data_IF_470425934640
#
_entry.id   IF_470425934640
#
_cell.length_a   1.000
_cell.length_b   1.000
_cell.length_c   1.000
_cell.angle_alpha   90.00
_cell.angle_beta   90.00
_cell.angle_gamma   90.00
#
_symmetry.space_group_name_H-M   'P 1'
#
loop_
_entity.id
_entity.type
_entity.pdbx_description
1 polymer ?
#
# COMPACT_ATOMS: atom_id res chain seq x y z
N UNK A 1 -44.57 8.27 -33.30
CA UNK A 1 -44.57 9.53 -32.24
C UNK A 1 -43.86 10.14 -31.86
N UNK A 2 -43.20 11.46 -33.06
CA UNK A 2 -41.86 11.96 -33.03
C UNK A 2 -41.83 13.31 -31.25
N UNK A 3 -41.03 12.98 -31.06
CA UNK A 3 -41.25 13.75 -29.15
C UNK A 3 -40.06 14.86 -29.51
N UNK A 4 -40.45 15.81 -28.74
CA UNK A 4 -39.71 17.27 -29.15
C UNK A 4 -38.68 17.64 -28.86
N UNK A 5 -37.96 18.12 -29.81
CA UNK A 5 -36.69 18.43 -29.96
C UNK A 5 -36.48 19.50 -29.25
N UNK A 6 -34.79 19.59 -28.83
CA UNK A 6 -34.09 20.61 -27.79
C UNK A 6 -33.10 20.63 -28.57
N UNK A 7 -32.81 22.13 -29.75
CA UNK A 7 -31.87 22.41 -30.43
C UNK A 7 -30.90 21.37 -31.33
N UNK A 8 -29.61 22.16 -31.38
CA UNK A 8 -28.91 21.32 -32.17
C UNK A 8 -27.96 19.95 -31.45
N UNK A 9 -28.33 19.56 -30.56
CA UNK A 9 -27.90 18.50 -29.38
C UNK A 9 -28.26 17.41 -30.09
N UNK A 10 -27.37 16.29 -30.77
CA UNK A 10 -27.88 15.41 -31.09
C UNK A 10 -27.87 14.08 -30.11
N UNK A 11 -28.28 13.01 -28.96
CA UNK A 11 -28.13 12.11 -28.81
C UNK A 11 -27.19 11.52 -29.54
N UNK A 12 -25.83 11.01 -28.44
CA UNK A 12 -24.79 9.68 -29.57
C UNK A 12 -25.60 9.02 -29.50
N UNK A 13 -25.81 7.92 -30.88
CA UNK A 13 -26.27 6.64 -31.05
C UNK A 13 -25.36 5.63 -30.08
N UNK A 14 -26.20 4.89 -29.69
CA UNK A 14 -25.46 3.97 -28.91
C UNK A 14 -25.11 3.13 -30.03
N UNK A 15 -23.92 2.51 -29.63
CA UNK A 15 -22.36 2.19 -30.53
C UNK A 15 -23.20 0.50 -31.17
N UNK A 16 -23.80 0.19 -30.35
CA UNK A 16 -24.28 -1.39 -30.64
C UNK A 16 -25.22 -2.09 -29.19
N UNK A 17 -25.46 -2.78 -29.28
CA UNK A 17 -26.14 -3.82 -28.32
C UNK A 17 -25.30 -4.12 -27.30
N UNK A 18 -25.73 -3.93 -25.66
CA UNK A 18 -24.57 -4.24 -24.59
C UNK A 18 -25.04 -5.85 -24.02
N UNK A 19 -24.05 -6.19 -23.33
CA UNK A 19 -24.43 -7.49 -23.04
C UNK A 19 -25.47 -7.73 -21.92
N UNK A 20 -25.93 -7.18 -21.03
CA UNK A 20 -26.67 -6.61 -20.70
C UNK A 20 -28.01 -6.56 -21.58
N UNK A 21 -28.55 -6.38 -22.51
CA UNK A 21 -29.70 -6.37 -23.28
C UNK A 21 -29.64 -7.58 -23.94
N UNK A 22 -28.80 -8.86 -23.68
CA UNK A 22 -29.36 -9.90 -24.21
C UNK A 22 -29.71 -11.05 -23.00
N UNK A 23 -31.14 -10.99 -23.64
CA UNK A 23 -31.39 -12.70 -22.44
C UNK A 23 -30.88 -13.93 -22.88
N UNK A 24 -29.67 -13.87 -23.33
CA UNK A 24 -28.79 -14.87 -23.18
C UNK A 24 -29.03 -15.44 -21.50
N UNK A 25 -28.78 -16.77 -21.04
CA UNK A 25 -28.37 -17.07 -20.02
C UNK A 25 -26.85 -16.50 -19.60
N UNK A 26 -26.41 -15.99 -18.49
CA UNK A 26 -25.17 -15.26 -18.62
C UNK A 26 -24.24 -16.58 -18.47
N UNK A 27 -23.12 -15.56 -18.02
CA UNK A 27 -21.82 -16.89 -18.39
C UNK A 27 -22.70 -17.82 -17.62
N UNK A 28 -22.44 -18.69 -18.28
CA UNK A 28 -22.97 -20.54 -18.04
C UNK A 28 -22.75 -20.64 -16.78
N UNK A 29 -21.56 -19.99 -16.37
CA UNK A 29 -20.97 -20.34 -14.61
C UNK A 29 -20.96 -18.96 -14.29
N UNK A 30 -20.95 -18.96 -12.69
CA UNK A 30 -20.50 -17.60 -12.08
C UNK A 30 -19.13 -17.77 -12.15
N UNK A 31 -18.76 -16.27 -12.54
CA UNK A 31 -17.33 -15.82 -12.38
C UNK A 31 -16.84 -15.41 -11.76
N UNK A 32 -15.63 -15.48 -10.64
CA UNK A 32 -14.83 -15.38 -9.70
C UNK A 32 -14.82 -13.83 -9.72
N UNK A 33 -14.97 -12.87 -8.56
CA UNK A 33 -14.71 -11.51 -9.10
C UNK A 33 -13.05 -11.21 -8.60
N UNK A 34 -12.70 -10.32 -9.00
CA UNK A 34 -11.46 -9.43 -8.55
C UNK A 34 -11.30 -8.42 -7.24
N UNK A 35 -12.67 -8.71 -6.50
CA UNK A 35 -12.71 -7.97 -5.39
C UNK A 35 -12.68 -8.62 -3.69
N UNK A 36 -12.09 -8.60 -2.83
CA UNK A 36 -12.02 -9.21 -1.25
C UNK A 36 -11.80 -10.68 -1.34
N UNK A 37 -11.92 -11.38 -0.04
CA UNK A 37 -11.54 -12.38 -0.29
C UNK A 37 -12.10 -13.70 -0.12
N UNK A 38 -13.07 -13.89 -0.11
CA UNK A 38 -14.43 -14.79 -0.32
C UNK A 38 -14.83 -15.23 -2.01
N UNK A 39 -14.39 -15.86 -2.94
CA UNK A 39 -14.68 -16.08 -4.00
C UNK A 39 -13.76 -15.29 -5.06
N UNK A 40 -12.26 -14.98 -4.56
CA UNK A 40 -11.67 -14.59 -5.62
C UNK A 40 -11.02 -15.05 -6.69
N UNK A 41 -10.72 -14.94 -7.91
CA UNK A 41 -9.94 -15.54 -9.10
C UNK A 41 -8.94 -15.42 -8.56
N UNK A 42 -7.89 -16.90 -8.38
CA UNK A 42 -6.52 -16.87 -7.93
C UNK A 42 -5.56 -16.04 -9.18
N UNK A 43 -6.01 -16.27 -10.44
CA UNK A 43 -5.49 -16.48 -11.10
C UNK A 43 -4.80 -14.78 -11.13
N UNK A 44 -5.90 -13.51 -10.98
CA UNK A 44 -5.29 -12.42 -11.28
C UNK A 44 -5.32 -11.58 -9.64
N UNK A 45 -4.49 -10.40 -9.41
CA UNK A 45 -4.59 -9.47 -8.30
C UNK A 45 -5.74 -9.61 -7.89
N UNK A 46 -5.88 -9.48 -6.35
CA UNK A 46 -6.98 -9.16 -5.22
C UNK A 46 -6.74 -7.85 -5.15
N UNK A 47 -7.89 -6.99 -5.51
CA UNK A 47 -8.38 -5.69 -4.94
C UNK A 47 -9.17 -5.61 -4.04
N UNK A 48 -8.66 -4.84 -2.80
CA UNK A 48 -9.31 -5.02 -1.39
C UNK A 48 -10.94 -4.98 -1.19
N UNK A 49 -11.59 -6.17 -0.24
CA UNK A 49 -12.69 -6.31 -0.05
C UNK A 49 -13.51 -4.81 0.64
N UNK A 50 -12.95 -4.06 0.87
CA UNK A 50 -12.99 -2.45 1.41
C UNK A 50 -12.03 -1.39 1.60
N UNK A 51 -12.59 -0.39 0.75
CA UNK A 51 -11.64 0.90 0.68
C UNK A 51 -12.21 2.28 1.97
N UNK A 52 -11.32 2.07 2.84
CA UNK A 52 -10.77 3.24 3.36
C UNK A 52 -10.95 4.28 3.05
N UNK A 53 -11.96 5.18 2.64
CA UNK A 53 -11.58 6.55 2.27
C UNK A 53 -9.96 7.15 3.04
N UNK A 54 -8.99 7.46 2.21
CA UNK A 54 -7.81 8.08 2.80
C UNK A 54 -8.28 9.29 3.13
N UNK A 55 -7.55 9.25 4.54
CA UNK A 55 -7.85 10.85 5.75
C UNK A 55 -7.60 11.92 4.06
N UNK A 56 -8.40 12.92 4.19
CA UNK A 56 -8.18 13.92 3.39
C UNK A 56 -6.77 14.95 3.87
N UNK A 57 -6.08 15.01 2.83
CA UNK A 57 -5.37 15.99 3.18
C UNK A 57 -5.08 17.09 3.96
N UNK A 58 -4.68 17.44 4.96
CA UNK A 58 -4.76 18.76 6.05
C UNK A 58 -4.91 19.73 5.41
N UNK A 59 -5.59 20.77 5.64
CA UNK A 59 -6.40 21.78 4.75
C UNK A 59 -4.79 22.60 4.96
N UNK A 60 -4.43 23.88 4.61
CA UNK A 60 -2.97 24.57 4.13
C UNK A 60 -3.24 25.36 5.26
N UNK A 61 -4.50 25.79 5.48
CA UNK A 61 -4.98 26.79 6.45
C UNK A 61 -4.42 26.54 8.47
N UNK A 62 -4.30 25.21 8.03
CA UNK A 62 -3.85 24.11 9.62
C UNK A 62 -2.32 23.92 9.43
N UNK A 63 -1.74 23.70 8.02
CA UNK A 63 -0.46 24.09 7.92
C UNK A 63 0.01 24.83 8.18
N UNK A 64 0.58 25.67 9.57
CA UNK A 64 1.12 26.44 9.61
C UNK A 64 2.79 26.49 9.30
N UNK A 65 3.44 27.90 8.84
CA UNK A 65 5.05 27.48 8.28
C UNK A 65 6.04 26.99 9.22
N UNK A 66 6.54 25.76 8.86
CA UNK A 66 7.26 24.98 9.32
C UNK A 66 7.19 25.10 11.36
N UNK A 67 7.89 24.22 11.51
CA UNK A 67 8.02 23.75 12.69
C UNK A 67 8.13 25.11 13.42
N UNK A 68 6.84 25.47 14.89
CA UNK A 68 6.68 26.77 15.68
C UNK A 68 8.14 27.01 16.43
N UNK A 69 9.38 26.01 16.23
CA UNK A 69 10.30 26.08 17.25
C UNK A 69 11.51 25.53 16.23
N UNK A 70 12.71 25.96 16.43
CA UNK A 70 13.99 25.70 15.63
C UNK A 70 14.29 23.91 16.35
N UNK A 71 14.10 23.50 15.50
CA UNK A 71 14.45 22.03 15.55
C UNK A 71 15.81 21.88 15.23
N UNK A 72 16.65 21.10 16.40
CA UNK A 72 18.32 20.80 15.89
C UNK A 72 18.29 20.09 14.67
N UNK A 73 18.93 20.29 13.64
CA UNK A 73 19.02 19.01 12.54
C UNK A 73 19.53 18.07 12.57
N UNK A 74 19.76 17.82 13.70
CA UNK A 74 20.11 16.20 13.83
C UNK A 74 18.89 15.65 14.76
N UNK A 75 17.98 16.32 14.52
CA UNK A 75 16.77 15.34 14.80
C UNK A 75 16.40 14.94 13.43
N UNK A 76 15.61 13.68 13.21
CA UNK A 76 14.58 13.11 11.89
C UNK A 76 13.30 12.20 12.88
N UNK A 77 12.83 11.56 11.98
CA UNK A 77 11.47 11.51 12.19
C UNK A 77 11.72 10.22 13.37
N UNK A 78 13.04 9.36 12.68
CA UNK A 78 13.39 8.14 13.88
C UNK A 78 14.00 8.80 15.45
N UNK A 79 14.31 9.77 15.69
CA UNK A 79 15.40 10.16 16.69
C UNK A 79 16.38 11.15 16.05
N UNK A 80 17.62 11.50 17.34
CA UNK A 80 18.53 12.59 16.68
C UNK A 80 19.41 11.62 16.64
N UNK A 81 19.87 11.72 14.98
CA UNK A 81 21.32 11.36 14.59
C UNK A 81 22.17 11.35 15.93
N UNK A 82 22.98 10.28 16.10
CA UNK A 82 23.94 10.57 16.77
C UNK A 82 25.10 9.66 15.74
N UNK A 83 26.78 10.03 16.17
CA UNK A 83 27.17 9.01 15.47
C UNK A 83 27.20 7.61 16.40
N UNK A 84 27.37 6.52 15.52
CA UNK A 84 27.64 5.35 16.50
C UNK A 84 28.77 5.30 17.44
N UNK A 85 28.34 4.87 18.44
CA UNK A 85 29.26 4.99 19.77
C UNK A 85 30.34 3.55 19.34
N UNK A 86 31.45 3.61 19.92
CA UNK A 86 32.44 2.98 19.09
C UNK A 86 31.88 1.69 20.47
N UNK A 87 31.77 0.48 20.05
CA UNK A 87 31.85 -1.30 20.41
C UNK A 87 32.93 -1.19 21.26
N UNK A 88 33.05 -1.22 22.67
CA UNK A 88 34.06 -1.63 23.43
C UNK A 88 33.70 -3.16 23.72
N UNK A 89 34.23 -3.91 21.89
CA UNK A 89 34.16 -5.48 22.80
C UNK A 89 35.43 -6.17 23.29
N UNK A 90 34.13 -7.15 23.87
CA UNK A 90 35.29 -7.88 25.09
C UNK A 90 36.44 -8.53 24.52
N UNK A 91 37.61 -8.41 24.93
CA UNK A 91 38.64 -9.25 24.46
C UNK A 91 38.67 -10.80 24.26
N UNK A 92 38.80 -11.35 23.10
CA UNK A 92 38.39 -13.09 23.08
C UNK A 92 39.23 -13.75 24.23
N UNK A 93 38.38 -14.39 25.34
CA UNK A 93 39.39 -14.96 26.31
C UNK A 93 40.06 -16.50 25.20
N UNK A 94 40.83 -16.57 25.23
CA UNK A 94 42.01 -17.89 24.71
C UNK A 94 42.06 -19.08 25.95
N UNK A 95 41.50 -19.94 25.25
CA UNK A 95 41.50 -21.41 26.13
C UNK A 95 42.98 -21.60 26.45
N UNK A 96 43.80 -21.60 27.51
CA UNK A 96 45.28 -22.32 27.83
C UNK A 96 44.64 -23.58 28.03
N UNK A 97 45.27 -24.56 26.64
CA UNK A 97 45.23 -25.46 26.57
C UNK A 97 46.13 -26.45 27.93
N UNK A 98 45.88 -26.77 28.91
CA UNK A 98 46.44 -27.46 29.61
C UNK A 98 46.80 -28.58 28.83
N UNK A 99 48.17 -28.65 28.65
CA UNK A 99 49.03 -30.16 28.31
C UNK A 99 49.60 -30.54 29.32
N UNK A 100 48.90 -32.29 29.68
CA UNK A 100 49.57 -32.40 30.69
C UNK A 100 51.18 -33.05 30.31
N UNK A 101 52.53 -32.72 31.21
CA UNK A 101 53.73 -32.98 31.21
C UNK A 101 53.79 -34.05 31.05
N UNK A 102 55.15 -34.57 30.24
CA UNK A 102 56.10 -35.50 30.23
C UNK A 102 56.54 -35.92 31.28
N UNK A 103 56.08 -37.17 31.79
CA UNK A 103 56.56 -37.81 33.23
C UNK A 103 57.05 -37.11 34.51
N UNK A 104 56.77 -37.15 35.97
CA UNK A 104 56.61 -38.42 36.54
C UNK A 104 54.85 -38.72 37.21
#
# INVERSE_FOLDING_TARGET
>A
MEGPWVGNWRPHPRRGPILAEFSTPGPKYWLPGTTGHMAHDPTKDRAPAFSFRGTKAPSTDTCSPGPRYFIESSITKTGRQMAPSALVTARPKTKILSTPGPSE
#
